data_IF_033058066352
#
_entry.id   IF_033058066352
#
_cell.length_a   1.000
_cell.length_b   1.000
_cell.length_c   1.000
_cell.angle_alpha   90.00
_cell.angle_beta   90.00
_cell.angle_gamma   90.00
#
_symmetry.space_group_name_H-M   'P 1'
#
loop_
_entity.id
_entity.type
_entity.pdbx_description
1 polymer ?
#
# COMPACT_ATOMS: atom_id res chain seq x y z
N UNK A 1 38.37 6.39 -21.59
CA UNK A 1 37.71 6.39 -20.49
C UNK A 1 36.20 6.79 -19.63
N UNK A 2 36.59 8.17 -19.98
CA UNK A 2 35.64 10.02 -20.06
C UNK A 2 34.41 9.56 -20.66
N UNK A 3 34.60 9.29 -21.98
CA UNK A 3 33.66 9.33 -22.89
C UNK A 3 32.56 7.94 -22.55
N UNK A 4 33.27 6.68 -22.03
CA UNK A 4 32.06 5.76 -21.60
C UNK A 4 31.32 5.81 -20.68
N UNK A 5 31.94 6.57 -19.66
CA UNK A 5 31.42 7.47 -17.84
C UNK A 5 30.23 8.25 -18.23
N UNK A 6 30.24 8.96 -19.66
CA UNK A 6 29.04 10.09 -19.61
C UNK A 6 28.33 9.39 -20.60
N UNK A 7 28.55 8.66 -21.51
CA UNK A 7 27.34 7.88 -22.19
C UNK A 7 26.64 7.15 -20.88
N UNK A 8 27.28 6.57 -19.71
CA UNK A 8 26.41 5.52 -19.06
C UNK A 8 25.43 6.70 -18.07
N UNK A 9 25.99 7.89 -17.61
CA UNK A 9 25.00 9.08 -16.81
C UNK A 9 24.24 9.46 -17.70
N UNK A 10 24.09 9.82 -18.83
CA UNK A 10 23.23 10.03 -19.49
C UNK A 10 22.20 9.13 -20.07
N UNK A 11 22.35 7.71 -20.05
CA UNK A 11 21.52 7.03 -20.59
C UNK A 11 20.77 6.43 -18.95
N UNK A 12 21.00 6.68 -18.15
CA UNK A 12 20.55 6.21 -16.58
C UNK A 12 19.20 7.86 -16.61
N UNK A 13 19.53 8.70 -17.01
CA UNK A 13 19.17 9.90 -16.95
C UNK A 13 17.93 9.93 -17.74
N UNK A 14 18.14 9.23 -18.95
CA UNK A 14 16.85 9.31 -19.98
C UNK A 14 15.93 8.19 -19.27
N UNK A 15 16.41 6.62 -18.57
CA UNK A 15 15.88 6.03 -18.14
C UNK A 15 15.17 6.28 -16.92
N UNK A 16 15.57 7.45 -16.15
CA UNK A 16 14.74 8.49 -15.21
C UNK A 16 13.62 8.86 -15.69
N UNK A 17 14.05 9.67 -16.54
CA UNK A 17 12.93 10.51 -17.52
C UNK A 17 11.74 9.46 -18.26
N UNK A 18 12.23 8.37 -18.27
CA UNK A 18 11.04 7.40 -19.04
C UNK A 18 10.17 6.63 -18.07
N UNK A 19 10.73 6.63 -16.61
CA UNK A 19 10.03 6.50 -15.47
C UNK A 19 9.23 7.43 -15.27
N UNK A 20 9.33 8.56 -14.97
CA UNK A 20 8.52 9.45 -14.18
C UNK A 20 7.26 10.24 -15.28
N UNK A 21 7.34 9.99 -16.42
CA UNK A 21 6.30 10.33 -17.65
C UNK A 21 5.29 9.20 -17.39
N UNK A 22 5.67 8.08 -17.01
CA UNK A 22 4.42 7.34 -16.74
C UNK A 22 3.83 7.21 -15.70
N UNK A 23 4.13 8.09 -14.65
CA UNK A 23 3.37 8.43 -13.12
C UNK A 23 2.23 9.69 -13.40
N UNK A 24 2.20 10.49 -14.72
CA UNK A 24 1.75 11.52 -14.80
C UNK A 24 0.45 11.27 -14.98
N UNK A 25 -0.03 10.42 -15.77
CA UNK A 25 -1.67 10.32 -16.82
C UNK A 25 -2.45 9.68 -15.49
N UNK A 26 -1.86 8.97 -14.16
CA UNK A 26 -3.26 8.91 -13.45
C UNK A 26 -3.59 10.07 -12.45
N UNK A 27 -4.23 11.49 -12.52
CA UNK A 27 -5.09 11.73 -11.60
C UNK A 27 -6.12 12.91 -11.73
N UNK A 28 -7.01 12.57 -12.45
CA UNK A 28 -8.05 13.68 -13.00
C UNK A 28 -9.39 12.72 -13.86
N UNK A 29 -10.48 12.66 -13.21
CA UNK A 29 -11.52 13.31 -12.18
C UNK A 29 -12.01 12.12 -11.16
N UNK A 30 -12.12 12.70 -10.04
CA UNK A 30 -13.48 12.13 -8.99
C UNK A 30 -13.56 13.15 -7.94
N UNK A 31 -14.52 13.89 -8.95
CA UNK A 31 -15.85 14.71 -7.80
C UNK A 31 -16.92 14.93 -8.75
N UNK A 32 -18.40 15.01 -8.06
CA UNK A 32 -19.22 15.66 -8.85
C UNK A 32 -20.17 14.34 -9.25
N UNK A 33 -21.27 14.19 -8.64
CA UNK A 33 -21.95 14.46 -7.17
C UNK A 33 -23.15 13.58 -7.23
N UNK A 34 -23.70 13.30 -5.55
CA UNK A 34 -24.96 12.45 -5.26
C UNK A 34 -26.16 13.80 -5.95
N UNK A 35 -27.40 12.60 -6.04
CA UNK A 35 -28.73 13.29 -5.98
C UNK A 35 -29.09 13.38 -7.47
N UNK A 36 -30.22 12.01 -8.03
CA UNK A 36 -31.96 12.24 -7.60
C UNK A 36 -32.40 10.68 -7.70
N UNK A 37 -33.19 10.73 -7.26
CA UNK A 37 -34.27 9.71 -7.17
C UNK A 37 -35.21 9.69 -7.56
N UNK A 38 -35.89 8.40 -8.43
CA UNK A 38 -37.38 8.03 -9.04
C UNK A 38 -37.25 7.75 -10.49
N UNK A 39 -36.73 6.54 -10.68
CA UNK A 39 -37.95 5.75 -11.52
C UNK A 39 -37.61 4.34 -11.84
N UNK A 40 -38.47 3.55 -11.99
CA UNK A 40 -38.23 2.10 -11.67
C UNK A 40 -38.34 1.21 -13.04
N UNK A 41 -37.40 2.22 -14.35
CA UNK A 41 -37.60 1.90 -15.71
C UNK A 41 -36.29 1.83 -16.45
N UNK A 42 -34.91 1.98 -15.53
CA UNK A 42 -34.01 1.76 -16.47
C UNK A 42 -33.08 1.04 -16.36
N UNK A 43 -33.67 -0.19 -15.97
CA UNK A 43 -32.45 -1.30 -15.39
C UNK A 43 -32.50 -2.52 -16.57
N UNK A 44 -31.87 -1.99 -17.82
CA UNK A 44 -31.95 -2.76 -18.77
C UNK A 44 -30.44 -2.53 -19.55
N UNK A 45 -30.38 -1.29 -19.84
CA UNK A 45 -29.30 -0.21 -20.81
C UNK A 45 -28.15 -0.06 -19.84
N UNK A 46 -28.08 -0.63 -18.27
CA UNK A 46 -26.74 -0.23 -17.93
C UNK A 46 -25.61 -1.31 -17.76
N UNK A 47 -26.31 -2.64 -17.94
CA UNK A 47 -25.52 -4.04 -17.60
C UNK A 47 -24.55 -4.17 -18.84
N UNK A 48 -24.66 -3.63 -20.02
CA UNK A 48 -24.21 -3.96 -21.14
C UNK A 48 -22.97 -2.92 -20.95
N UNK A 49 -22.71 -1.59 -20.54
CA UNK A 49 -21.47 -1.33 -20.28
C UNK A 49 -20.43 -1.72 -19.65
N UNK A 50 -20.91 -2.64 -18.52
CA UNK A 50 -19.74 -2.91 -17.36
C UNK A 50 -19.31 -4.44 -17.15
N UNK A 51 -19.16 -4.63 -18.15
CA UNK A 51 -18.32 -6.13 -18.30
C UNK A 51 -17.06 -6.28 -19.45
N UNK A 52 -16.94 -4.81 -19.60
CA UNK A 52 -15.00 -5.46 -20.20
C UNK A 52 -14.35 -5.92 -19.10
N UNK A 53 -14.46 -7.05 -18.59
CA UNK A 53 -14.08 -8.03 -17.92
C UNK A 53 -12.36 -8.23 -18.60
N UNK A 54 -11.60 -7.20 -18.17
CA UNK A 54 -9.91 -7.27 -18.65
C UNK A 54 -9.11 -8.01 -17.83
N UNK A 55 -9.52 -9.03 -18.67
CA UNK A 55 -8.87 -10.84 -18.44
C UNK A 55 -7.50 -10.81 -18.01
N UNK A 56 -6.89 -10.37 -17.34
CA UNK A 56 -5.61 -10.20 -16.81
C UNK A 56 -5.19 -11.62 -17.12
N UNK A 57 -4.34 -11.84 -17.94
CA UNK A 57 -3.14 -12.88 -17.98
C UNK A 57 -2.45 -13.15 -17.12
N UNK A 58 -2.96 -13.97 -16.58
CA UNK A 58 -1.97 -15.19 -15.45
C UNK A 58 -1.91 -16.29 -15.85
N UNK A 59 -0.28 -16.50 -16.53
CA UNK A 59 -0.02 -17.40 -16.92
C UNK A 59 -0.21 -19.06 -16.20
N UNK A 60 0.27 -18.32 -14.52
CA UNK A 60 0.48 -19.32 -13.10
C UNK A 60 -0.91 -19.45 -12.30
N UNK A 61 -1.93 -19.43 -13.03
CA UNK A 61 -3.49 -19.41 -12.62
C UNK A 61 -3.62 -20.81 -11.42
N UNK A 62 -3.02 -21.99 -12.61
CA UNK A 62 -3.53 -22.83 -11.75
C UNK A 62 -2.85 -23.00 -10.12
N UNK A 63 -1.34 -22.34 -10.22
CA UNK A 63 -0.63 -22.71 -9.01
C UNK A 63 -0.96 -21.82 -7.81
N UNK A 64 -1.95 -20.15 -8.39
CA UNK A 64 -2.50 -19.04 -7.83
C UNK A 64 -3.30 -19.92 -6.81
N UNK A 65 -4.41 -20.20 -7.70
CA UNK A 65 -5.59 -20.97 -7.64
C UNK A 65 -5.33 -22.03 -6.58
N UNK A 66 -4.77 -23.07 -6.68
CA UNK A 66 -4.51 -23.82 -5.42
C UNK A 66 -3.90 -23.70 -4.27
N UNK A 67 -3.29 -22.60 -4.38
CA UNK A 67 -3.03 -22.06 -3.36
C UNK A 67 -3.31 -21.18 -2.62
N UNK A 68 -4.42 -20.66 -3.22
CA UNK A 68 -5.59 -19.67 -2.80
C UNK A 68 -6.74 -20.32 -1.73
N UNK A 69 -7.25 -21.60 -2.56
CA UNK A 69 -8.02 -22.40 -1.99
C UNK A 69 -7.04 -22.93 -0.57
N UNK A 70 -5.84 -23.65 -0.39
CA UNK A 70 -5.16 -24.13 0.76
C UNK A 70 -5.20 -23.14 1.66
N UNK A 71 -4.78 -21.66 1.22
CA UNK A 71 -4.54 -20.83 2.34
C UNK A 71 -6.57 -20.10 3.32
N UNK A 72 -7.41 -20.40 2.50
CA UNK A 72 -8.65 -19.95 2.49
C UNK A 72 -8.84 -20.99 3.88
N UNK A 73 -9.21 -22.13 3.43
CA UNK A 73 -9.45 -23.66 4.47
C UNK A 73 -8.72 -23.27 5.82
N UNK A 74 -7.06 -23.21 5.27
CA UNK A 74 -6.31 -22.85 6.81
C UNK A 74 -6.80 -21.45 7.12
N UNK A 75 -7.11 -20.99 6.83
CA UNK A 75 -7.59 -19.52 7.09
C UNK A 75 -9.14 -19.81 8.40
N UNK A 76 -9.82 -20.30 7.25
CA UNK A 76 -10.92 -20.44 8.24
C UNK A 76 -10.96 -21.46 9.52
N UNK A 77 -10.12 -22.91 9.22
CA UNK A 77 -10.31 -23.58 9.84
C UNK A 77 -9.04 -23.23 11.30
N UNK A 78 -7.82 -22.23 11.25
CA UNK A 78 -7.05 -22.25 11.82
C UNK A 78 -6.31 -20.99 12.48
N UNK A 79 -6.46 -20.16 11.52
CA UNK A 79 -6.09 -18.83 11.68
C UNK A 79 -7.09 -18.15 12.26
N UNK A 80 -8.44 -18.56 12.29
CA UNK A 80 -9.45 -17.60 12.55
C UNK A 80 -9.79 -17.75 14.07
N UNK A 81 -9.77 -18.96 14.23
CA UNK A 81 -9.96 -18.93 15.87
C UNK A 81 -8.96 -18.35 16.76
N UNK A 82 -7.67 -19.14 16.42
CA UNK A 82 -6.41 -18.64 16.63
C UNK A 82 -6.61 -16.86 16.61
N UNK A 83 -6.95 -15.48 15.47
CA UNK A 83 -6.89 -14.54 16.32
C UNK A 83 -7.52 -14.77 16.92
N UNK A 84 -9.21 -14.77 17.14
CA UNK A 84 -10.34 -14.61 17.97
C UNK A 84 -9.86 -15.13 19.84
N UNK A 85 -9.12 -16.42 19.78
CA UNK A 85 -8.25 -16.06 21.30
C UNK A 85 -7.60 -15.13 21.50
N UNK A 86 -6.25 -14.80 20.40
CA UNK A 86 -5.84 -13.57 20.85
C UNK A 86 -6.59 -12.62 20.92
N UNK A 87 -7.50 -11.90 20.56
CA UNK A 87 -8.09 -11.09 20.35
C UNK A 87 -8.60 -10.68 21.57
N UNK A 88 -9.32 -12.09 22.38
CA UNK A 88 -10.02 -12.35 24.22
C UNK A 88 -8.90 -12.16 24.99
N UNK A 89 -7.55 -12.52 24.58
CA UNK A 89 -6.94 -12.81 25.61
C UNK A 89 -5.61 -11.52 26.03
N UNK A 90 -5.82 -10.93 24.80
CA UNK A 90 -4.93 -9.55 24.51
C UNK A 90 -5.46 -8.44 24.25
N UNK A 91 -5.67 -7.28 25.77
CA UNK A 91 -6.57 -5.54 25.54
C UNK A 91 -6.21 -5.27 24.42
N UNK A 92 -6.80 -4.10 24.13
CA UNK A 92 -6.61 -3.52 23.02
C UNK A 92 -5.49 -2.58 23.05
N UNK A 93 -5.56 -2.11 23.99
CA UNK A 93 -3.92 -1.25 24.07
C UNK A 93 -2.50 -2.09 23.79
N UNK A 94 -2.64 -3.21 23.94
CA UNK A 94 -0.74 -4.02 24.10
C UNK A 94 -1.38 -4.08 22.61
N UNK A 95 -2.15 -4.41 22.04
CA UNK A 95 -2.57 -4.68 20.46
C UNK A 95 -2.37 -3.72 19.77
N UNK A 96 -2.24 -2.05 20.12
CA UNK A 96 -2.21 -1.28 19.70
C UNK A 96 -0.59 -1.11 19.21
N UNK A 97 -0.08 -1.06 20.65
CA UNK A 97 1.55 -0.92 21.23
C UNK A 97 2.34 -2.06 20.15
N UNK A 98 1.76 -3.33 19.77
CA UNK A 98 2.21 -3.99 19.27
C UNK A 98 2.30 -3.60 17.50
N UNK A 99 1.32 -3.36 17.36
CA UNK A 99 0.99 -2.53 15.60
C UNK A 99 2.42 -1.54 15.49
N UNK A 100 2.57 -0.69 16.33
CA UNK A 100 3.24 0.79 16.63
C UNK A 100 4.30 0.19 16.50
N UNK A 101 4.89 -0.63 17.59
CA UNK A 101 6.37 -1.14 17.03
C UNK A 101 6.71 -1.45 16.38
N UNK A 102 6.09 -2.72 15.31
CA UNK A 102 5.99 -2.87 13.72
C UNK A 102 6.47 -2.39 13.03
N UNK A 103 5.39 -1.41 12.99
CA UNK A 103 4.90 0.00 12.01
C UNK A 103 6.30 1.03 11.80
N UNK A 104 6.89 1.17 13.11
CA UNK A 104 8.08 1.94 13.44
C UNK A 104 9.39 1.48 12.38
N UNK A 105 9.59 -0.16 13.20
CA UNK A 105 10.34 -0.86 12.21
C UNK A 105 10.67 -0.88 10.98
N UNK A 106 9.50 -0.71 10.55
CA UNK A 106 8.66 -0.37 8.88
C UNK A 106 9.40 1.23 8.00
N UNK A 107 9.46 2.38 9.33
CA UNK A 107 9.80 3.33 8.66
C UNK A 107 11.11 3.34 8.05
N UNK A 108 12.32 3.11 8.61
CA UNK A 108 13.44 3.23 7.90
C UNK A 108 13.26 2.99 6.25
N UNK A 109 13.11 1.69 6.44
CA UNK A 109 13.21 0.82 4.87
C UNK A 109 11.93 2.02 3.76
N UNK A 110 11.17 2.19 4.64
CA UNK A 110 9.94 3.74 3.84
C UNK A 110 10.85 4.88 3.29
N UNK A 111 11.69 5.34 4.12
CA UNK A 111 12.52 6.62 4.38
C UNK A 111 13.65 6.30 3.54
N UNK A 112 14.59 5.04 3.21
CA UNK A 112 15.46 4.92 2.37
C UNK A 112 14.69 4.39 0.92
N UNK A 113 13.59 4.00 1.17
CA UNK A 113 12.87 4.16 -0.63
C UNK A 113 12.08 5.65 -1.04
N UNK A 114 12.05 6.51 0.08
CA UNK A 114 11.93 7.89 -0.54
C UNK A 114 12.66 8.50 -0.95
N UNK A 115 13.69 8.51 -0.32
CA UNK A 115 15.23 8.83 -0.48
C UNK A 115 15.48 8.25 -1.54
N UNK A 116 15.13 7.35 -2.13
CA UNK A 116 15.86 6.78 -3.46
C UNK A 116 15.11 7.45 -4.57
N UNK A 117 14.05 7.68 -4.34
CA UNK A 117 12.70 8.38 -5.21
C UNK A 117 12.85 8.96 -5.11
N UNK A 118 14.01 10.12 -4.41
CA UNK A 118 14.03 11.57 -4.43
C UNK A 118 12.78 12.34 -4.02
N UNK A 119 11.66 11.90 -2.91
CA UNK A 119 10.57 12.25 -2.70
C UNK A 119 11.10 12.93 -0.97
N UNK A 120 11.71 14.19 -1.18
CA UNK A 120 12.50 14.89 -0.08
C UNK A 120 11.74 15.37 0.84
N UNK A 121 10.30 15.66 0.81
CA UNK A 121 9.30 16.41 1.55
C UNK A 121 8.71 14.72 2.41
N UNK A 122 8.38 13.96 1.83
CA UNK A 122 7.85 12.58 2.62
C UNK A 122 9.04 11.64 3.20
N UNK A 123 10.12 11.67 2.79
CA UNK A 123 11.52 11.26 3.33
C UNK A 123 11.81 12.23 4.91
N UNK A 124 11.61 13.69 4.90
CA UNK A 124 11.42 14.35 6.06
C UNK A 124 10.33 13.89 7.13
N UNK A 125 9.49 13.40 6.77
CA UNK A 125 7.71 13.35 7.34
C UNK A 125 7.83 12.16 7.98
N UNK A 126 8.78 11.01 7.64
CA UNK A 126 9.36 9.62 7.90
C UNK A 126 10.21 9.61 8.86
N UNK A 127 11.33 10.71 9.11
CA UNK A 127 12.54 10.85 9.58
C UNK A 127 11.66 11.21 10.88
N UNK A 128 11.17 12.42 11.38
CA UNK A 128 10.55 12.96 12.10
C UNK A 128 9.72 11.91 13.06
N UNK A 129 8.80 11.29 12.34
CA UNK A 129 8.10 10.44 12.79
C UNK A 129 8.55 8.85 13.74
N UNK A 130 10.05 8.95 12.76
CA UNK A 130 11.05 7.58 13.28
C UNK A 130 12.08 8.30 14.45
N UNK A 131 12.16 9.46 14.50
CA UNK A 131 12.85 10.36 15.72
C UNK A 131 11.91 10.16 16.87
N UNK A 132 10.46 10.72 16.47
CA UNK A 132 9.53 10.82 17.68
C UNK A 132 9.33 9.80 18.40
N UNK A 133 8.97 8.66 17.68
CA UNK A 133 8.17 7.17 18.35
C UNK A 133 9.78 6.41 18.85
N UNK A 134 10.66 6.45 18.00
CA UNK A 134 11.87 5.88 18.87
C UNK A 134 12.63 6.70 20.29
N UNK A 135 12.43 7.67 20.27
CA UNK A 135 12.83 8.69 21.36
C UNK A 135 11.58 8.82 22.54
N UNK A 136 10.36 9.15 22.19
CA UNK A 136 9.60 9.68 23.22
C UNK A 136 9.05 8.34 23.27
N UNK A 137 8.24 7.53 21.81
CA UNK A 137 7.25 6.07 22.10
C UNK A 137 7.89 4.84 23.29
N UNK A 138 8.93 4.66 23.67
CA UNK A 138 9.61 3.76 24.53
C UNK A 138 9.84 2.93 23.22
N UNK A 139 10.34 3.20 22.30
CA UNK A 139 10.87 2.19 21.84
C UNK A 139 9.97 1.94 20.74
N UNK A 140 9.09 2.68 20.41
CA UNK A 140 8.05 2.48 19.52
C UNK A 140 6.74 1.68 20.23
N UNK A 141 6.16 1.24 21.24
CA UNK A 141 5.21 0.78 22.00
C UNK A 141 3.82 1.63 22.17
N UNK A 142 4.27 3.17 22.22
CA UNK A 142 3.51 4.74 22.03
C UNK A 142 3.60 5.17 21.01
N UNK A 143 2.32 4.96 20.12
CA UNK A 143 2.02 5.85 19.24
C UNK A 143 1.58 7.27 19.30
N UNK A 144 2.71 8.11 19.24
CA UNK A 144 2.78 9.31 19.93
C UNK A 144 2.48 10.42 19.24
N UNK A 145 3.08 9.78 17.80
CA UNK A 145 2.91 10.25 16.13
C UNK A 145 1.58 10.36 15.35
N UNK A 146 0.15 9.52 16.30
CA UNK A 146 -1.18 9.45 15.51
C UNK A 146 -1.21 11.05 15.88
N UNK A 147 -1.22 11.52 16.54
CA UNK A 147 -1.17 12.88 16.97
C UNK A 147 -0.89 13.97 16.45
N UNK A 148 -1.06 14.28 14.92
CA UNK A 148 -0.88 15.36 14.07
C UNK A 148 -1.91 15.33 12.81
#
# INVERSE_FOLDING_TARGET
>A
MLKKLLIINSLILIVFFMLTTNSIAIHEEKSTNQIVKEDDEEVDYLKEEVEEETKIADPLIIWNKAMFHFNDKLYFWLLKPVSKGYSKVVPKDIRASVSNFFNNIATPIRFVNNLLQFKLKNAGNEFVRLIINTTVGVGGLGDVAKTE
#
